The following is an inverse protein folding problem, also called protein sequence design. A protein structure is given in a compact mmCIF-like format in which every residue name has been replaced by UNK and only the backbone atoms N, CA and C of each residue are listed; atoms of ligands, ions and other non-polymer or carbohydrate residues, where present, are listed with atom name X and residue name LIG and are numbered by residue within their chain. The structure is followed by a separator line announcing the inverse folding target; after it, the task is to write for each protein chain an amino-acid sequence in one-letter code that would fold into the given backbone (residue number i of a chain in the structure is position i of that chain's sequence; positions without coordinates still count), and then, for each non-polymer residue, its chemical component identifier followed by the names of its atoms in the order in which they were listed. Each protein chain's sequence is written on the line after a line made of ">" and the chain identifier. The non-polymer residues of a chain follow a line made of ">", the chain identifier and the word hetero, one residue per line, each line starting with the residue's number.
data_IF_442783756006
#
_entry.id   IF_442783756006
#
_cell.length_a   1.000
_cell.length_b   1.000
_cell.length_c   1.000
_cell.angle_alpha   90.00
_cell.angle_beta   90.00
_cell.angle_gamma   90.00
#
_symmetry.space_group_name_H-M   'P 1'
#
loop_
_entity.id
_entity.type
_entity.pdbx_description
1 polymer ?
#
# COMPACT_ATOMS: atom_id res chain seq x y z
N UNK A 1 8.67 -7.88 1.42
CA UNK A 1 9.71 -7.96 -0.69
C UNK A 1 10.84 -6.79 0.08
N UNK A 2 11.95 -6.94 0.05
CA UNK A 2 13.21 -5.94 -0.11
C UNK A 2 12.88 -4.69 -0.53
N UNK A 3 13.81 -3.81 -0.48
CA UNK A 3 13.85 -2.29 -0.72
C UNK A 3 13.79 -2.42 -2.35
N UNK A 4 14.20 -3.18 -2.60
CA UNK A 4 14.47 -3.19 -4.43
C UNK A 4 13.58 -3.72 -4.91
N UNK A 5 12.46 -4.24 -4.34
CA UNK A 5 11.22 -4.85 -4.53
C UNK A 5 11.68 -6.33 -4.92
N UNK A 6 13.05 -7.03 -4.85
CA UNK A 6 13.13 -8.21 -5.12
C UNK A 6 12.15 -9.07 -3.86
N UNK A 7 11.83 -10.57 -4.15
CA UNK A 7 11.55 -11.41 -3.11
C UNK A 7 12.78 -12.51 -3.32
N UNK A 8 13.36 -12.87 -2.25
CA UNK A 8 14.32 -14.21 -2.29
C UNK A 8 13.46 -15.26 -2.82
N UNK A 9 14.95 -15.79 -3.11
CA UNK A 9 14.90 -17.25 -3.48
C UNK A 9 13.67 -18.74 -2.68
N UNK A 10 14.27 -18.30 -1.71
CA UNK A 10 13.95 -19.27 -0.64
C UNK A 10 12.43 -19.13 -0.07
N UNK A 11 11.84 -17.23 0.07
CA UNK A 11 10.45 -16.97 -0.65
C UNK A 11 9.58 -17.17 -1.11
N UNK A 12 10.24 -17.82 -2.74
CA UNK A 12 9.98 -18.20 -3.72
C UNK A 12 9.90 -19.61 -3.45
N UNK A 13 10.42 -20.14 -3.21
CA UNK A 13 10.68 -21.70 -3.12
C UNK A 13 9.51 -21.86 -2.19
N UNK A 14 9.23 -21.62 -0.92
CA UNK A 14 8.15 -21.53 0.50
C UNK A 14 6.82 -21.10 -0.46
N UNK A 15 6.65 -20.45 -0.69
CA UNK A 15 5.20 -19.70 -1.19
C UNK A 15 5.13 -20.94 -2.40
N UNK A 16 5.44 -21.29 -3.49
CA UNK A 16 5.43 -22.21 -4.37
C UNK A 16 5.31 -23.86 -3.40
N UNK A 17 6.02 -23.95 -2.32
CA UNK A 17 5.70 -25.32 -1.75
C UNK A 17 4.16 -25.46 -1.11
N UNK A 18 4.04 -24.13 -0.46
CA UNK A 18 2.50 -24.05 0.01
C UNK A 18 1.28 -23.80 -1.13
N UNK A 19 1.47 -23.26 -2.07
CA UNK A 19 0.54 -23.51 -4.02
C UNK A 19 0.15 -24.78 -3.87
N UNK A 20 1.38 -26.14 -3.59
CA UNK A 20 1.90 -27.36 -4.13
C UNK A 20 0.87 -27.93 -3.22
N UNK A 21 0.47 -27.40 -1.96
CA UNK A 21 -0.49 -28.17 -0.68
C UNK A 21 -1.90 -27.88 -0.87
N UNK A 22 -1.96 -26.71 -1.91
CA UNK A 22 -3.26 -26.73 -1.79
C UNK A 22 -3.62 -24.82 -1.36
N UNK A 23 -2.68 -24.91 -0.44
CA UNK A 23 -2.66 -23.30 -0.01
C UNK A 23 -2.82 -22.47 -0.90
N UNK A 24 -4.01 -20.98 -0.60
CA UNK A 24 -3.90 -20.28 -1.27
C UNK A 24 -2.89 -19.24 -0.94
N UNK A 25 -2.11 -18.19 -2.32
CA UNK A 25 -1.25 -17.41 -1.21
C UNK A 25 -1.96 -15.76 -2.16
N UNK A 26 -1.67 -14.51 -1.15
CA UNK A 26 -1.97 -13.45 -1.57
C UNK A 26 -0.71 -12.70 -1.14
N UNK A 27 -0.90 -11.24 -1.88
CA UNK A 27 -0.02 -10.38 -1.81
C UNK A 27 -0.83 -9.32 -1.02
N UNK A 28 -0.52 -8.62 0.20
CA UNK A 28 -1.09 -7.45 0.24
C UNK A 28 -0.24 -6.29 0.27
N UNK A 29 -0.82 -5.27 -0.26
CA UNK A 29 0.46 -3.75 -0.58
C UNK A 29 -0.51 -2.65 -0.77
N UNK A 30 0.32 -1.42 -0.76
CA UNK A 30 -0.39 -0.30 -1.54
C UNK A 30 -0.56 0.13 -2.51
N UNK A 31 0.72 -0.75 -3.38
CA UNK A 31 0.90 -0.61 -5.11
C UNK A 31 -0.28 -0.72 -6.02
N UNK A 32 -0.59 -0.37 -6.87
CA UNK A 32 -1.54 -0.85 -7.55
C UNK A 32 -1.29 -1.26 -8.64
N UNK A 33 -2.01 -2.47 -9.59
CA UNK A 33 -1.29 -3.80 -10.29
C UNK A 33 -0.15 -3.17 -11.15
N UNK A 34 -0.34 -2.05 -11.99
CA UNK A 34 0.78 -1.99 -12.64
C UNK A 34 2.09 -2.69 -11.88
N UNK A 35 2.13 -1.97 -11.10
CA UNK A 35 3.01 -2.09 -10.06
C UNK A 35 3.50 -3.21 -9.72
N UNK A 36 2.70 -4.08 -9.14
CA UNK A 36 2.50 -5.61 -8.96
C UNK A 36 2.90 -6.64 -9.73
N UNK A 37 2.06 -6.14 -11.04
CA UNK A 37 2.41 -6.78 -12.14
C UNK A 37 3.73 -7.49 -12.85
N UNK A 38 4.78 -6.49 -12.60
CA UNK A 38 6.00 -6.81 -13.12
C UNK A 38 6.93 -7.71 -12.16
N UNK A 39 6.20 -7.75 -10.73
CA UNK A 39 6.99 -8.26 -10.06
C UNK A 39 6.40 -10.02 -9.93
N UNK A 40 5.26 -10.23 -10.37
CA UNK A 40 4.87 -11.36 -10.65
C UNK A 40 4.71 -12.08 -11.80
N UNK A 41 5.44 -11.65 -12.78
CA UNK A 41 5.71 -11.82 -13.96
C UNK A 41 7.04 -12.37 -13.68
N UNK A 42 7.89 -11.64 -13.26
CA UNK A 42 9.10 -11.80 -13.02
C UNK A 42 9.81 -13.42 -12.19
N UNK A 43 8.69 -13.39 -11.53
CA UNK A 43 8.93 -14.51 -10.42
C UNK A 43 8.25 -15.60 -10.56
N UNK A 44 7.12 -15.51 -11.92
CA UNK A 44 6.39 -16.43 -12.39
C UNK A 44 5.66 -16.77 -11.25
N UNK A 45 4.75 -15.94 -10.84
CA UNK A 45 3.75 -16.24 -9.63
C UNK A 45 2.21 -15.87 -9.73
N UNK A 46 1.80 -16.66 -9.53
CA UNK A 46 0.02 -16.32 -10.07
C UNK A 46 -0.65 -16.27 -8.15
N UNK A 47 -0.97 -15.40 -8.00
CA UNK A 47 -1.56 -15.41 -6.33
C UNK A 47 -2.46 -14.08 -6.51
N UNK A 48 -3.91 -14.02 -5.81
CA UNK A 48 -4.85 -12.68 -5.09
C UNK A 48 -3.86 -12.11 -4.70
N UNK A 49 -4.52 -10.83 -4.98
CA UNK A 49 -3.43 -9.47 -4.57
C UNK A 49 -4.82 -8.51 -4.35
N UNK A 50 -4.39 -7.90 -2.96
CA UNK A 50 -5.12 -6.63 -2.19
C UNK A 50 -4.20 -5.54 -2.65
N UNK A 51 -4.81 -4.54 -2.73
CA UNK A 51 -4.20 -3.73 -3.63
C UNK A 51 -4.81 -1.86 -2.91
N UNK A 52 -3.76 -1.29 -3.40
CA UNK A 52 -4.34 0.13 -2.64
C UNK A 52 -4.32 0.07 -0.82
N UNK A 53 -3.84 -0.62 -0.24
CA UNK A 53 -4.02 -0.63 1.02
C UNK A 53 -5.29 -1.10 1.43
N UNK A 54 -6.17 -2.20 0.12
CA UNK A 54 -7.36 -2.17 0.74
C UNK A 54 -8.53 -1.43 0.28
N UNK A 55 -7.89 -1.00 -0.88
CA UNK A 55 -9.16 -0.47 -1.60
C UNK A 55 -9.61 -1.41 -3.32
N UNK A 56 -8.82 -2.56 -3.23
CA UNK A 56 -9.21 -3.66 -4.56
C UNK A 56 -8.72 -4.80 -3.93
N UNK A 57 -9.63 -5.69 -4.24
CA UNK A 57 -8.61 -7.42 -3.83
C UNK A 57 -8.72 -7.77 -5.66
N UNK A 58 -7.81 -8.71 -6.04
CA UNK A 58 -7.96 -8.82 -7.37
C UNK A 58 -7.46 -10.34 -7.38
N UNK A 59 -7.87 -11.51 -8.77
CA UNK A 59 -7.71 -13.05 -8.39
C UNK A 59 -6.57 -12.65 -9.11
N UNK A 60 -5.95 -14.05 -9.47
CA UNK A 60 -4.55 -13.92 -9.97
C UNK A 60 -4.57 -13.87 -11.65
N UNK A 61 -5.75 -12.86 -12.43
CA UNK A 61 -5.23 -12.47 -13.15
C UNK A 61 -5.52 -11.11 -13.23
N UNK A 62 -5.59 -10.55 -11.99
CA UNK A 62 -5.43 -8.92 -12.01
C UNK A 62 -7.18 -8.90 -12.10
N UNK A 63 -8.29 -9.52 -12.05
CA UNK A 63 -9.70 -8.79 -12.22
C UNK A 63 -10.33 -8.43 -10.43
N UNK A 64 -10.70 -7.15 -10.72
CA UNK A 64 -11.27 -6.66 -9.03
C UNK A 64 -12.17 -7.60 -9.48
N UNK A 65 -12.32 -8.58 -8.19
CA UNK A 65 -13.60 -8.98 -7.45
C UNK A 65 -14.09 -8.16 -6.16
N UNK A 66 -13.79 -7.59 -5.29
CA UNK A 66 -14.15 -6.48 -4.41
C UNK A 66 -13.31 -4.85 -4.57
N UNK A 67 -13.98 -3.65 -4.44
CA UNK A 67 -13.52 -2.84 -4.03
C UNK A 67 -13.96 -2.11 -3.07
N UNK A 68 -13.42 -0.95 -2.24
CA UNK A 68 -13.49 0.15 -1.23
C UNK A 68 -12.55 1.40 -1.72
N UNK A 69 -13.54 2.32 -2.77
CA UNK A 69 -12.91 3.17 -3.14
C UNK A 69 -13.12 4.49 -2.44
N UNK A 70 -12.57 5.39 -2.72
CA UNK A 70 -12.89 6.55 -1.54
C UNK A 70 -13.67 7.56 -1.88
N UNK A 71 -14.43 7.81 -1.34
CA UNK A 71 -15.68 8.00 -0.61
C UNK A 71 -15.20 10.36 -1.27
N UNK A 72 -15.99 9.68 -3.10
CA UNK A 72 -16.11 11.65 -3.61
C UNK A 72 -16.94 12.53 -2.73
N UNK A 73 -17.37 12.50 -2.23
CA UNK A 73 -18.26 13.08 -1.01
C UNK A 73 -17.23 14.14 -0.17
N UNK A 74 -16.19 13.70 0.29
CA UNK A 74 -15.39 13.92 1.40
C UNK A 74 -13.64 14.42 0.57
N UNK A 75 -13.76 14.29 -0.98
CA UNK A 75 -12.84 14.25 -1.61
C UNK A 75 -11.81 16.05 -1.30
N UNK A 76 -12.71 16.95 -1.82
CA UNK A 76 -12.90 18.46 -1.93
C UNK A 76 -11.74 18.91 -0.04
N UNK A 77 -13.17 18.36 0.73
CA UNK A 77 -12.37 18.55 2.15
C UNK A 77 -11.29 17.92 2.34
N UNK A 78 -10.80 16.46 1.97
CA UNK A 78 -9.39 15.97 2.52
C UNK A 78 -8.16 16.75 1.21
N UNK A 79 -8.46 17.31 0.15
CA UNK A 79 -7.53 17.92 -0.56
C UNK A 79 -7.46 19.58 0.41
N UNK A 80 -8.24 20.08 0.77
CA UNK A 80 -8.71 21.54 1.19
C UNK A 80 -7.50 21.08 2.49
N UNK A 81 -7.44 20.56 3.38
CA UNK A 81 -6.69 20.24 4.27
C UNK A 81 -5.35 20.29 4.15
N UNK A 82 -5.10 19.69 2.74
CA UNK A 82 -3.34 19.50 2.54
C UNK A 82 -2.76 20.86 2.15
N UNK A 83 -4.19 21.35 0.96
CA UNK A 83 -3.32 23.05 0.56
C UNK A 83 -3.31 23.50 1.63
N UNK A 84 -4.31 23.87 2.70
CA UNK A 84 -4.25 25.25 3.96
C UNK A 84 -2.74 24.69 4.20
N UNK A 85 -2.24 23.18 4.35
CA UNK A 85 -1.02 23.17 5.47
C UNK A 85 -0.01 23.11 4.76
N UNK A 86 -0.08 23.07 2.94
CA UNK A 86 0.83 23.31 1.68
C UNK A 86 1.60 22.08 1.91
N UNK A 87 0.88 20.58 1.91
CA UNK A 87 1.20 19.69 2.09
C UNK A 87 1.15 19.10 0.37
N UNK A 88 2.37 18.49 0.26
CA UNK A 88 2.10 17.92 -1.35
C UNK A 88 1.49 17.08 -1.09
N UNK A 89 0.70 16.34 -2.40
CA UNK A 89 -0.24 15.23 -2.47
C UNK A 89 -0.28 14.86 -3.89
N UNK A 90 -0.63 13.15 -3.90
CA UNK A 90 -0.96 12.61 -5.37
C UNK A 90 -2.28 11.90 -5.18
N UNK A 91 -2.67 11.99 -6.31
CA UNK A 91 -3.99 11.12 -6.36
C UNK A 91 -4.17 9.51 -7.06
N UNK A 92 -4.20 8.83 -6.23
CA UNK A 92 -4.37 7.08 -7.01
C UNK A 92 -5.64 6.94 -7.65
N UNK A 93 -5.88 7.01 -8.91
CA UNK A 93 -6.77 6.14 -9.46
C UNK A 93 -7.01 4.57 -10.36
N UNK A 94 -8.31 4.35 -10.58
CA UNK A 94 -7.72 3.48 -11.44
C UNK A 94 -7.24 3.20 -13.07
N UNK A 95 -7.39 4.95 -13.11
CA UNK A 95 -7.07 5.33 -14.38
C UNK A 95 -5.76 5.88 -14.69
N UNK A 96 -4.87 6.17 -13.71
CA UNK A 96 -3.37 6.21 -13.21
C UNK A 96 -3.54 7.41 -12.21
N UNK A 97 -2.55 8.31 -12.27
CA UNK A 97 -1.88 9.33 -11.05
C UNK A 97 -1.86 11.01 -11.76
N UNK A 98 -2.69 11.22 -10.75
CA UNK A 98 -3.38 12.88 -10.84
C UNK A 98 -2.80 13.58 -9.57
N UNK A 99 -2.95 14.94 -9.87
CA UNK A 99 -2.29 16.18 -8.71
C UNK A 99 -3.24 17.26 -9.33
N UNK A 100 -3.94 18.11 -8.59
CA UNK A 100 -4.64 19.52 -8.44
C UNK A 100 -2.78 20.57 -8.92
N UNK A 101 -1.82 20.62 -8.65
CA UNK A 101 -0.89 21.03 -8.74
C UNK A 101 0.17 20.79 -10.24
N UNK A 102 0.72 21.66 -10.26
CA UNK A 102 1.66 21.12 -11.85
C UNK A 102 2.57 19.95 -11.46
N UNK A 103 2.39 18.63 -12.62
CA UNK A 103 2.92 17.69 -12.19
C UNK A 103 4.38 17.41 -11.70
N UNK A 104 5.63 18.46 -11.82
CA UNK A 104 6.96 18.45 -11.88
C UNK A 104 7.24 19.16 -10.64
N UNK A 105 5.69 19.89 -10.05
CA UNK A 105 6.43 20.38 -8.71
C UNK A 105 6.16 19.00 -7.91
N UNK A 106 4.98 18.25 -8.35
CA UNK A 106 4.74 17.34 -6.95
C UNK A 106 5.71 16.25 -7.23
N UNK A 107 6.41 16.15 -8.44
CA UNK A 107 7.62 14.54 -8.72
C UNK A 107 8.66 15.51 -8.12
N UNK A 108 9.04 17.11 -8.49
CA UNK A 108 10.24 17.39 -7.70
C UNK A 108 10.28 17.47 -5.80
N UNK A 109 9.27 17.62 -5.05
CA UNK A 109 8.82 17.15 -3.51
C UNK A 109 8.67 16.10 -3.17
N UNK A 110 8.92 15.14 -4.13
CA UNK A 110 8.62 13.63 -4.26
C UNK A 110 10.08 13.44 -3.88
N UNK A 111 10.95 13.50 -4.68
CA UNK A 111 12.30 13.18 -4.96
C UNK A 111 12.81 13.55 -3.80
N UNK A 112 12.63 14.81 -3.59
CA UNK A 112 13.77 15.16 -2.56
C UNK A 112 13.11 14.87 -1.54
N UNK A 113 12.13 14.12 -0.73
CA UNK A 113 11.16 13.42 0.22
C UNK A 113 12.45 12.09 0.16
N UNK A 114 12.18 11.50 -1.08
CA UNK A 114 13.36 9.97 -1.25
C UNK A 114 14.17 10.50 -0.89
N UNK A 115 15.37 11.28 -1.40
CA UNK A 115 16.48 11.80 -1.20
C UNK A 115 16.56 11.67 0.23
N UNK A 116 15.98 12.03 0.95
CA UNK A 116 16.30 12.67 2.73
C UNK A 116 16.04 11.28 3.38
N UNK A 117 14.81 10.84 2.66
CA UNK A 117 14.78 9.45 3.27
C UNK A 117 15.46 8.06 3.08
N UNK A 118 16.06 7.92 2.12
CA UNK A 118 16.58 6.51 1.30
C UNK A 118 18.07 7.34 1.75
N UNK A 119 18.57 8.28 1.87
CA UNK A 119 19.58 8.74 1.73
C UNK A 119 20.50 8.57 0.37
N UNK A 120 19.99 8.58 -0.97
CA UNK A 120 20.19 8.75 -1.93
C UNK A 120 20.52 10.09 -3.36
N UNK A 121 21.51 10.13 -3.92
CA UNK A 121 21.42 11.02 -4.73
C UNK A 121 20.13 11.65 -5.40
N UNK A 122 19.63 12.79 -5.38
CA UNK A 122 18.85 13.44 -6.29
C UNK A 122 18.57 12.21 -7.89
N UNK A 123 20.02 12.62 -9.01
CA UNK A 123 20.21 11.84 -9.90
C UNK A 123 19.64 10.25 -10.18
N UNK A 124 19.82 9.53 -9.02
CA UNK A 124 19.44 8.19 -8.71
C UNK A 124 17.96 8.20 -8.83
N UNK A 125 17.23 9.00 -8.78
CA UNK A 125 15.83 9.05 -9.59
C UNK A 125 15.71 9.28 -10.55
N UNK A 126 16.25 10.36 -11.54
CA UNK A 126 16.31 11.20 -12.28
C UNK A 126 16.73 10.09 -13.79
N UNK A 127 17.51 9.29 -13.36
CA UNK A 127 18.18 8.29 -14.43
C UNK A 127 17.30 7.36 -14.80
N UNK A 128 17.16 7.17 -16.66
CA UNK A 128 15.82 6.50 -17.04
C UNK A 128 15.68 5.34 -16.97
N UNK A 129 16.44 4.18 -15.98
CA UNK A 129 16.29 2.93 -15.98
C UNK A 129 15.61 2.29 -14.67
N UNK A 130 15.65 2.99 -13.68
CA UNK A 130 14.95 2.38 -12.79
C UNK A 130 13.56 3.09 -12.08
N UNK A 131 13.56 4.21 -12.57
CA UNK A 131 12.36 5.39 -11.85
C UNK A 131 11.24 5.76 -12.67
N UNK A 132 11.15 4.94 -14.08
CA UNK A 132 9.74 5.55 -15.05
C UNK A 132 8.79 5.08 -14.53
N UNK A 133 8.89 3.70 -13.72
CA UNK A 133 7.49 3.14 -12.90
C UNK A 133 7.20 4.37 -11.73
N UNK A 134 7.49 5.15 -11.00
CA UNK A 134 6.99 5.71 -10.12
C UNK A 134 6.11 6.77 -10.56
N UNK A 135 4.75 6.41 -9.26
CA UNK A 135 3.37 7.28 -9.43
C UNK A 135 3.73 9.03 -9.89
N UNK A 136 4.80 9.42 -9.17
CA UNK A 136 4.97 10.78 -9.72
C UNK A 136 5.78 11.39 -10.75
N UNK A 137 6.15 10.49 -11.23
CA UNK A 137 6.73 10.61 -12.87
C UNK A 137 5.24 10.32 -13.83
N UNK A 138 4.42 9.56 -13.80
CA UNK A 138 3.28 8.91 -14.63
C UNK A 138 1.82 10.84 -13.87
N UNK A 139 2.50 11.64 -13.26
CA UNK A 139 0.99 12.16 -13.10
C UNK A 139 0.11 13.01 -14.14
N UNK A 140 -0.73 13.45 -14.34
CA UNK A 140 -1.44 14.06 -14.58
C UNK A 140 -2.07 15.23 -13.72
N UNK A 141 -1.94 16.82 -15.04
CA UNK A 141 -2.51 17.52 -14.14
C UNK A 141 -4.47 17.36 -14.11
N UNK A 142 -5.14 17.57 -12.87
CA UNK A 142 -6.35 17.70 -13.11
C UNK A 142 -6.80 19.35 -13.63
N UNK A 143 -7.94 19.39 -14.47
CA UNK A 143 -8.25 20.61 -15.11
C UNK A 143 -8.85 20.87 -14.33
N UNK A 144 -10.22 20.88 -14.43
CA UNK A 144 -11.15 21.09 -13.39
C UNK A 144 -11.47 19.74 -12.25
N UNK A 145 -11.58 20.64 -10.98
CA UNK A 145 -11.75 19.53 -9.65
C UNK A 145 -13.06 19.29 -9.70
N UNK A 146 -14.59 19.62 -10.48
CA UNK A 146 -15.82 19.31 -10.03
C UNK A 146 -15.55 18.31 -11.24
N UNK A 147 -15.27 18.73 -12.34
CA UNK A 147 -15.36 17.46 -13.60
C UNK A 147 -14.79 16.42 -13.14
N UNK A 148 -13.69 16.29 -12.59
CA UNK A 148 -12.77 15.26 -11.82
C UNK A 148 -13.77 14.26 -11.55
N UNK A 149 -14.70 15.10 -10.11
CA UNK A 149 -15.42 14.45 -8.77
C UNK A 149 -16.30 13.63 -9.54
N UNK A 150 -17.03 14.49 -10.27
CA UNK A 150 -18.17 13.50 -10.98
C UNK A 150 -17.73 13.13 -12.42
N UNK A 151 -16.55 12.59 -11.92
CA UNK A 151 -16.64 11.99 -13.68
C UNK A 151 -16.45 10.02 -12.91
N UNK A 152 -16.62 9.21 -13.71
CA UNK A 152 -16.79 7.64 -13.71
C UNK A 152 -15.05 7.09 -13.28
N UNK A 153 -14.56 8.19 -13.12
CA UNK A 153 -12.96 8.06 -12.59
C UNK A 153 -13.03 7.24 -11.00
N UNK A 154 -13.08 6.08 -10.68
CA UNK A 154 -12.51 5.91 -8.74
C UNK A 154 -11.12 6.05 -8.54
N UNK A 155 -11.36 6.70 -7.47
CA UNK A 155 -10.32 7.27 -6.37
C UNK A 155 -9.87 5.67 -5.54
N UNK A 156 -8.58 5.88 -5.68
CA UNK A 156 -7.81 4.55 -4.89
C UNK A 156 -7.41 5.34 -3.57
N UNK A 157 -6.87 6.23 -3.82
CA UNK A 157 -6.42 6.68 -2.33
C UNK A 157 -6.04 8.52 -3.08
N UNK A 158 -5.58 9.42 -1.83
CA UNK A 158 -4.96 10.16 -1.43
C UNK A 158 -3.94 10.25 -1.14
N UNK A 159 -2.51 10.34 -1.50
CA UNK A 159 -1.17 10.04 -1.08
C UNK A 159 -0.50 11.81 -0.49
N UNK A 160 -0.20 11.83 0.75
CA UNK A 160 0.21 13.00 0.86
C UNK A 160 1.40 13.35 1.58
N UNK A 161 2.60 13.52 1.21
CA UNK A 161 3.90 13.94 1.94
C UNK A 161 4.53 15.43 2.37
N UNK A 162 5.17 15.52 3.12
CA UNK A 162 5.93 16.41 3.53
C UNK A 162 7.40 16.42 4.29
N UNK A 163 8.38 16.78 4.05
CA UNK A 163 9.94 16.79 4.96
C UNK A 163 9.35 17.42 6.52
N UNK A 164 8.41 18.27 6.81
CA UNK A 164 8.28 18.72 8.21
C UNK A 164 6.74 18.01 8.29
N UNK A 165 7.68 16.84 9.67
CA UNK A 165 6.57 15.95 10.37
C UNK A 165 5.47 16.42 10.97
N UNK A 166 5.84 17.82 11.59
CA UNK A 166 4.97 18.72 12.38
C UNK A 166 3.66 19.02 11.36
N UNK A 167 3.59 19.14 10.05
CA UNK A 167 2.55 19.71 9.50
C UNK A 167 1.68 17.79 9.26
N UNK A 168 2.42 16.89 8.96
CA UNK A 168 2.25 15.39 8.93
C UNK A 168 0.99 15.27 9.93
N UNK A 169 1.51 15.50 11.37
CA UNK A 169 0.35 15.35 12.58
C UNK A 169 -0.32 16.14 12.64
N UNK A 170 -0.85 17.46 11.93
CA UNK A 170 -1.81 18.60 12.26
C UNK A 170 -2.62 18.09 11.03
N UNK A 171 -2.56 17.40 9.84
CA UNK A 171 -3.06 16.94 8.93
C UNK A 171 -3.96 15.28 9.49
N UNK A 172 -3.36 14.89 10.38
CA UNK A 172 -3.94 13.81 10.92
C UNK A 172 -4.87 14.30 11.89
N UNK A 173 -5.04 15.00 12.46
CA UNK A 173 -5.42 15.91 13.42
C UNK A 173 -6.90 16.45 13.02
N UNK A 174 -6.47 16.93 11.82
CA UNK A 174 -7.83 17.19 11.09
C UNK A 174 -8.46 16.42 10.02
N UNK A 175 -7.82 15.38 9.92
CA UNK A 175 -8.98 14.21 8.76
C UNK A 175 -9.53 13.40 10.23
N UNK A 176 -9.24 13.34 11.46
CA UNK A 176 -9.52 12.53 12.17
C UNK A 176 -11.23 13.45 12.49
N UNK A 177 -11.51 14.13 11.97
CA UNK A 177 -13.08 14.89 11.92
C UNK A 177 -14.03 14.41 10.67
N UNK A 178 -13.44 13.71 9.86
CA UNK A 178 -14.08 13.24 8.39
C UNK A 178 -14.41 11.49 8.53
N UNK A 179 -15.49 11.90 8.42
CA UNK A 179 -16.51 10.48 8.55
C UNK A 179 -16.51 9.59 7.08
N UNK A 180 -15.48 8.04 7.03
CA UNK A 180 -15.86 7.56 5.54
C UNK A 180 -14.34 7.23 4.96
N UNK A 181 -13.60 8.04 6.25
CA UNK A 181 -12.09 8.14 5.57
C UNK A 181 -11.69 7.16 6.12
N UNK A 182 -10.14 6.62 6.10
CA UNK A 182 -9.40 5.90 7.04
C UNK A 182 -7.96 6.91 6.69
N UNK A 183 -6.94 7.05 7.36
CA UNK A 183 -5.27 7.30 7.17
C UNK A 183 -4.49 6.31 7.72
N UNK A 184 -3.56 6.21 6.60
CA UNK A 184 -2.41 5.42 7.33
C UNK A 184 -1.09 6.73 6.89
N UNK A 185 -0.04 5.48 7.88
CA UNK A 185 1.16 6.16 7.19
C UNK A 185 1.79 5.16 6.78
N UNK A 186 2.94 4.93 6.10
CA UNK A 186 4.07 4.13 5.63
C UNK A 186 5.31 4.47 6.72
N UNK A 187 5.43 5.97 7.11
CA UNK A 187 6.52 6.57 7.35
C UNK A 187 5.79 7.92 7.99
N UNK A 188 6.70 8.23 8.93
CA UNK A 188 5.95 9.85 9.98
C UNK A 188 6.20 10.92 8.79
N UNK A 189 6.80 11.14 7.66
CA UNK A 189 6.58 12.12 6.59
C UNK A 189 5.83 11.44 5.51
N UNK A 190 4.87 10.59 5.57
CA UNK A 190 3.35 10.47 4.42
C UNK A 190 1.97 10.02 5.47
N UNK A 191 0.94 10.37 4.62
CA UNK A 191 -0.37 10.00 4.78
C UNK A 191 -1.00 9.73 4.08
N UNK A 192 -1.41 8.28 3.78
CA UNK A 192 -2.38 7.36 3.14
C UNK A 192 -4.11 7.72 3.49
N UNK A 193 -4.43 8.39 2.91
CA UNK A 193 -5.87 8.39 2.89
C UNK A 193 -7.20 7.27 1.69
N UNK A 194 -7.64 6.73 2.45
CA UNK A 194 -8.57 6.08 1.85
C UNK A 194 -9.97 5.93 2.32
N UNK A 195 -10.85 5.20 1.65
CA UNK A 195 -12.18 4.84 1.81
C UNK A 195 -12.06 4.02 3.28
N UNK A 196 -12.93 4.40 4.46
CA UNK A 196 -12.80 3.70 5.93
C UNK A 196 -12.70 2.01 6.12
N UNK A 197 -13.31 1.39 4.34
CA UNK A 197 -13.35 0.04 4.97
C UNK A 197 -11.97 -0.72 3.88
N UNK A 198 -10.79 0.49 2.90
CA UNK A 198 -9.92 0.36 2.20
C UNK A 198 -8.99 0.01 3.61
N UNK A 199 -8.68 -1.16 4.03
CA UNK A 199 -7.83 -1.62 5.13
C UNK A 199 -7.59 -3.36 4.64
N UNK A 200 -6.17 -3.57 4.59
CA UNK A 200 -5.86 -4.91 4.50
C UNK A 200 -6.59 -5.71 5.34
N UNK A 201 -6.94 -5.80 6.54
CA UNK A 201 -7.23 -6.83 7.26
C UNK A 201 -8.42 -6.88 7.09
N UNK A 202 -9.21 -6.02 6.99
CA UNK A 202 -10.93 -5.67 6.62
C UNK A 202 -11.56 -6.09 5.65
N UNK A 203 -10.44 -5.87 4.22
CA UNK A 203 -11.36 -6.56 2.84
C UNK A 203 -10.38 -8.08 2.66
N UNK A 204 -9.41 -8.66 3.91
CA UNK A 204 -9.07 -10.04 3.93
C UNK A 204 -10.58 -10.89 4.37
N UNK A 205 -10.63 -10.06 5.88
CA UNK A 205 -11.65 -10.60 6.58
C UNK A 205 -13.14 -10.99 5.74
N UNK A 206 -13.53 -10.40 4.89
CA UNK A 206 -14.51 -10.27 4.22
C UNK A 206 -14.63 -11.57 2.71
N UNK A 207 -13.19 -11.40 2.11
CA UNK A 207 -13.09 -11.89 0.95
C UNK A 207 -12.68 -12.99 1.71
N UNK A 208 -12.12 -13.90 2.59
CA UNK A 208 -11.77 -15.23 3.21
C UNK A 208 -13.32 -16.27 3.39
N UNK A 209 -14.35 -14.60 4.22
CA UNK A 209 -15.68 -15.53 4.25
C UNK A 209 -16.42 -15.47 2.97
N UNK A 210 -15.96 -15.10 1.97
CA UNK A 210 -16.90 -15.38 0.74
C UNK A 210 -16.57 -16.54 0.27
N UNK A 211 -14.99 -17.01 0.43
CA UNK A 211 -14.58 -17.95 -0.37
C UNK A 211 -14.49 -19.55 0.72
N UNK A 212 -15.17 -19.26 2.09
CA UNK A 212 -15.58 -20.09 3.09
C UNK A 212 -14.65 -20.62 3.89
N UNK A 213 -13.70 -19.49 4.18
CA UNK A 213 -12.51 -20.05 5.12
C UNK A 213 -12.74 -19.59 6.72
N UNK A 214 -12.08 -20.00 7.14
CA UNK A 214 -11.99 -19.21 8.87
C UNK A 214 -10.94 -18.96 9.15
N UNK A 215 -10.68 -17.74 10.14
CA UNK A 215 -10.00 -17.19 10.33
C UNK A 215 -8.75 -17.66 10.94
N UNK A 216 -9.11 -18.56 11.81
CA UNK A 216 -7.85 -19.74 12.12
C UNK A 216 -7.47 -20.52 10.57
N UNK A 217 -7.50 -20.67 9.89
CA UNK A 217 -6.96 -21.21 8.64
C UNK A 217 -6.30 -19.88 7.91
N UNK A 218 -6.15 -18.91 8.28
CA UNK A 218 -5.02 -17.98 7.78
C UNK A 218 -3.96 -17.42 8.40
N UNK A 219 -3.14 -16.87 7.44
CA UNK A 219 -1.35 -16.81 8.13
C UNK A 219 -1.50 -15.33 7.53
N UNK A 220 -1.37 -14.55 7.97
CA UNK A 220 -0.54 -12.80 7.72
C UNK A 220 0.53 -12.31 8.06
N UNK A 221 1.03 -11.99 7.17
CA UNK A 221 2.70 -11.27 7.35
C UNK A 221 2.45 -9.66 6.81
N UNK A 222 3.03 -9.12 8.03
CA UNK A 222 3.37 -7.64 7.76
C UNK A 222 4.29 -7.04 8.20
N UNK A 223 4.74 -5.92 7.88
CA UNK A 223 5.85 -5.00 8.79
C UNK A 223 5.79 -3.71 8.77
N UNK A 224 4.77 -3.38 8.29
CA UNK A 224 4.29 -1.53 8.19
C UNK A 224 3.15 -1.57 8.78
N UNK A 225 2.88 0.21 9.59
CA UNK A 225 1.47 0.52 9.95
C UNK A 225 0.49 -0.16 9.51
N UNK A 226 0.45 0.26 8.27
CA UNK A 226 -0.85 -0.02 7.31
C UNK A 226 -1.48 -1.63 7.43
N UNK A 227 -0.71 -2.48 8.20
CA UNK A 227 -0.58 -3.89 8.09
C UNK A 227 -1.51 -4.21 9.75
N UNK A 228 -1.59 -3.29 10.37
CA UNK A 228 -1.92 -3.11 11.75
C UNK A 228 -3.34 -3.77 11.97
N UNK A 229 -4.25 -3.71 10.94
CA UNK A 229 -5.68 -4.40 10.59
C UNK A 229 -5.52 -6.04 10.66
N UNK A 230 -4.01 -6.16 9.80
CA UNK A 230 -4.13 -7.70 9.37
C UNK A 230 -3.76 -8.72 11.28
N UNK A 231 -3.15 -7.62 12.56
CA UNK A 231 -2.58 -8.05 13.09
C UNK A 231 -3.82 -8.13 14.10
N UNK A 232 -4.81 -7.03 14.16
CA UNK A 232 -5.77 -7.26 15.12
C UNK A 232 -6.93 -7.94 14.79
N UNK A 233 -7.16 -8.40 13.55
CA UNK A 233 -7.96 -9.71 12.90
C UNK A 233 -7.90 -10.86 12.69
N UNK A 234 -6.36 -11.79 13.07
CA UNK A 234 -5.74 -12.68 12.48
C UNK A 234 -4.67 -13.13 12.88
N UNK A 235 -4.96 -14.34 14.19
CA UNK A 235 -4.13 -14.87 15.41
C UNK A 235 -2.98 -15.49 14.25
N UNK A 236 -2.52 -15.70 13.71
CA UNK A 236 -1.72 -16.42 12.77
C UNK A 236 -1.04 -15.30 12.15
N UNK A 237 -0.21 -13.93 13.10
CA UNK A 237 0.09 -13.30 12.31
C UNK A 237 1.94 -13.15 12.64
N UNK A 238 2.47 -12.76 11.18
CA UNK A 238 4.25 -13.07 11.88
C UNK A 238 4.77 -11.50 10.98
N UNK A 239 5.35 -10.97 11.96
CA UNK A 239 6.15 -9.85 12.05
C UNK A 239 7.88 -10.34 11.09
N UNK A 240 8.28 -9.68 10.36
CA UNK A 240 9.52 -9.65 10.31
C UNK A 240 10.55 -9.39 10.77
N UNK A 241 11.95 -9.74 11.30
CA UNK A 241 12.13 -8.92 12.03
C UNK A 241 13.01 -7.64 11.72
N UNK A 242 12.95 -6.94 10.77
CA UNK A 242 13.21 -5.55 10.52
C UNK A 242 11.50 -4.50 10.38
N UNK A 243 10.61 -5.27 11.24
CA UNK A 243 9.54 -4.66 10.86
C UNK A 243 8.67 -3.56 12.24
N UNK A 244 8.57 -2.72 12.14
CA UNK A 244 7.63 -1.32 12.84
C UNK A 244 7.82 -2.34 14.25
N UNK A 245 8.72 -1.68 15.56
CA UNK A 245 7.93 -2.47 16.90
C UNK A 245 6.71 -2.19 17.11
N UNK A 246 6.10 -1.75 16.95
CA UNK A 246 4.23 -1.89 17.03
C UNK A 246 3.92 -3.16 16.16
N UNK A 247 4.56 -3.30 15.24
CA UNK A 247 3.76 -4.50 14.46
C UNK A 247 4.54 -6.15 15.13
N UNK A 248 6.10 -5.90 15.30
CA UNK A 248 6.35 -6.92 16.35
C UNK A 248 5.50 -7.25 17.73
N UNK A 249 5.29 -6.10 18.25
CA UNK A 249 4.47 -6.29 19.86
C UNK A 249 3.11 -6.89 19.66
N UNK A 250 2.73 -6.83 18.30
CA UNK A 250 1.17 -7.10 18.15
C UNK A 250 1.11 -8.50 17.50
N UNK A 251 2.18 -9.62 16.65
CA UNK A 251 2.74 -10.30 16.10
C UNK A 251 2.61 -11.56 17.57
N UNK A 252 1.99 -12.75 16.61
CA UNK A 252 2.06 -14.06 17.22
C UNK A 252 3.55 -14.50 16.79
N UNK A 253 4.33 -14.14 16.21
CA UNK A 253 5.57 -14.08 16.41
C UNK A 253 6.49 -13.34 15.15
N UNK A 254 7.84 -13.07 15.85
CA UNK A 254 8.79 -12.77 15.20
C UNK A 254 9.88 -13.93 14.20
N UNK A 255 9.42 -13.32 12.81
CA UNK A 255 10.84 -14.27 12.12
C UNK A 255 12.10 -13.42 11.58
N UNK A 256 12.71 -14.05 10.81
CA UNK A 256 13.64 -13.57 9.85
C UNK A 256 13.47 -12.36 9.25
N UNK A 257 14.31 -11.46 9.13
CA UNK A 257 14.27 -10.17 8.19
C UNK A 257 13.77 -10.51 6.77
N UNK A 258 13.71 -9.39 6.15
CA UNK A 258 13.01 -9.91 4.79
C UNK A 258 14.90 -10.36 4.32
N UNK A 259 15.40 -9.87 4.60
CA UNK A 259 16.70 -10.88 3.67
C UNK A 259 17.44 -12.30 4.49
N UNK A 260 16.40 -12.89 5.34
CA UNK A 260 16.71 -13.77 6.15
C UNK A 260 15.62 -14.95 5.56
N UNK A 261 15.12 -14.33 4.97
CA UNK A 261 13.74 -15.33 4.53
C UNK A 261 12.31 -15.69 5.26
N UNK A 262 11.98 -14.65 6.06
CA UNK A 262 11.72 -14.82 7.19
C UNK A 262 9.69 -15.07 6.46
N UNK A 263 9.65 -14.38 5.44
CA UNK A 263 8.13 -15.52 4.52
C UNK A 263 8.54 -16.93 4.81
N UNK A 264 9.36 -17.28 4.12
CA UNK A 264 10.01 -19.27 3.86
C UNK A 264 9.55 -19.23 5.48
N UNK A 265 10.23 -18.58 6.89
CA UNK A 265 9.98 -19.14 8.00
C UNK A 265 9.16 -19.42 8.16
N UNK A 266 8.00 -18.40 8.37
CA UNK A 266 6.68 -18.41 8.78
C UNK A 266 5.52 -20.07 7.86
N UNK A 267 5.90 -19.40 6.33
CA UNK A 267 5.35 -20.23 5.94
C UNK A 267 5.73 -21.95 6.46
N UNK A 268 7.05 -22.52 6.66
CA UNK A 268 7.00 -23.83 7.18
C UNK A 268 6.88 -24.15 8.25
N UNK A 269 6.73 -23.30 9.55
CA UNK A 269 6.20 -22.91 10.69
C UNK A 269 4.54 -23.44 10.81
N UNK A 270 3.84 -23.25 9.88
CA UNK A 270 2.52 -23.09 9.78
C UNK A 270 2.09 -24.35 8.45
N UNK A 271 2.99 -25.01 8.06
CA UNK A 271 2.63 -26.49 7.00
C UNK A 271 3.46 -27.43 7.71
#
# INVERSE_FOLDING_TARGET
>A
MAHDSSISKGNIEAIRYAQSKGVQFAIATGRDYSSLKGILEAHDLKCFSILGNGAQFCNENGEILSSAYFPKKCFKQVLQIFDELKIHYMIFTANGFYSTAEPNVVRDAFIDRCVVQFKRKREDYLDDGCNQDMACMKLKKIGDLDDFINSSIDIIKVEAFNNDVSLIEKAKEKLQEIDGIAYLSSFDDNIEVTDKAAQKGLILENVIEELGYSKDEVMVLGDGLNDITLFERFKYSFAPGNANETIKAMAYQVVGACEEDGVSQAIYMML
#
